data_IF_721485779360
#
_entry.id   IF_721485779360
#
_cell.length_a   1.000
_cell.length_b   1.000
_cell.length_c   1.000
_cell.angle_alpha   90.00
_cell.angle_beta   90.00
_cell.angle_gamma   90.00
#
_symmetry.space_group_name_H-M   'P 1'
#
loop_
_entity.id
_entity.type
_entity.pdbx_description
1 polymer ?
#
# COMPACT_ATOMS: atom_id res chain seq x y z
N UNK A 1 -4.75 23.16 10.07
CA UNK A 1 -4.72 22.22 9.05
C UNK A 1 -4.89 21.41 10.05
N UNK A 2 -5.94 20.08 9.96
CA UNK A 2 -5.54 18.88 10.64
C UNK A 2 -4.41 18.05 10.15
N UNK A 3 -3.37 18.21 11.20
CA UNK A 3 -2.35 17.05 10.98
C UNK A 3 -2.63 15.48 11.65
N UNK A 4 -3.40 14.93 11.09
CA UNK A 4 -3.93 13.25 11.26
C UNK A 4 -2.34 12.77 11.26
N UNK A 5 -1.97 12.83 12.73
CA UNK A 5 -0.39 11.96 13.53
C UNK A 5 -1.47 10.67 13.90
N UNK A 6 -2.44 9.93 12.88
CA UNK A 6 -2.20 8.45 13.36
C UNK A 6 -1.41 7.37 13.51
N UNK A 7 -0.85 7.30 14.84
CA UNK A 7 -0.11 6.47 15.14
C UNK A 7 0.23 5.30 15.01
N UNK A 8 1.21 5.48 14.05
CA UNK A 8 1.56 4.44 13.26
C UNK A 8 2.25 3.38 14.54
N UNK A 9 2.10 2.12 14.18
CA UNK A 9 3.32 1.07 15.09
C UNK A 9 4.44 1.30 14.86
N UNK A 10 5.36 1.22 16.12
CA UNK A 10 6.89 1.35 15.35
C UNK A 10 7.22 0.50 14.68
N UNK A 11 7.04 -0.98 14.74
CA UNK A 11 7.16 -1.40 13.00
C UNK A 11 7.06 -1.19 11.61
N UNK A 12 6.78 0.50 11.79
CA UNK A 12 6.32 1.07 10.73
C UNK A 12 7.05 2.76 10.32
N UNK A 13 7.85 2.84 11.26
CA UNK A 13 8.54 3.88 11.14
C UNK A 13 9.26 4.21 10.11
N UNK A 14 9.81 2.82 9.02
CA UNK A 14 10.23 3.53 8.21
C UNK A 14 9.44 3.10 6.79
N UNK A 15 8.26 3.20 6.83
CA UNK A 15 7.33 3.38 6.01
C UNK A 15 6.72 4.73 5.57
N UNK A 16 6.85 5.73 4.39
CA UNK A 16 6.39 6.81 4.11
C UNK A 16 4.64 7.06 4.29
N UNK A 17 4.28 7.90 4.11
CA UNK A 17 3.00 8.43 4.59
C UNK A 17 2.00 7.60 3.74
N UNK A 18 3.12 7.58 2.39
CA UNK A 18 2.19 6.66 1.41
C UNK A 18 2.20 5.10 1.55
N UNK A 19 3.07 4.68 1.89
CA UNK A 19 3.00 2.96 2.43
C UNK A 19 1.80 2.93 3.46
N UNK A 20 1.83 3.99 4.07
CA UNK A 20 1.13 3.45 5.65
C UNK A 20 -0.51 3.54 4.62
N UNK A 21 -0.86 3.95 4.18
CA UNK A 21 -1.76 4.48 3.70
C UNK A 21 -2.44 3.55 3.29
N UNK A 22 -1.50 2.92 2.11
CA UNK A 22 -1.94 1.26 1.43
C UNK A 22 -2.15 0.17 2.24
N UNK A 23 -1.34 0.27 3.52
CA UNK A 23 -1.57 -0.58 4.07
C UNK A 23 -2.63 -0.57 5.14
N UNK A 24 -3.08 0.67 5.56
CA UNK A 24 -4.41 1.11 5.88
C UNK A 24 -5.77 0.19 5.40
N UNK A 25 -5.49 0.91 4.25
CA UNK A 25 -6.44 0.16 3.00
C UNK A 25 -6.56 -1.49 3.10
N UNK A 26 -5.27 -2.19 2.72
CA UNK A 26 -5.45 -3.55 2.52
C UNK A 26 -5.67 -4.34 3.95
N UNK A 27 -5.59 -3.57 4.95
CA UNK A 27 -6.02 -3.95 6.41
C UNK A 27 -7.79 -3.68 6.68
N UNK A 28 -8.40 -3.28 5.88
CA UNK A 28 -9.49 -2.78 6.09
C UNK A 28 -10.14 -3.64 5.23
N UNK A 29 -9.32 -3.15 3.73
CA UNK A 29 -10.31 -4.31 2.60
C UNK A 29 -9.57 -5.88 2.45
N UNK A 30 -8.90 -6.23 2.91
CA UNK A 30 -7.63 -7.32 3.08
C UNK A 30 -7.00 -7.52 1.60
N UNK A 31 -7.51 -6.62 0.39
CA UNK A 31 -6.90 -6.61 -0.48
C UNK A 31 -6.66 -5.17 -1.79
N UNK A 32 -5.55 -4.68 -1.95
CA UNK A 32 -5.19 -3.51 -2.99
C UNK A 32 -5.12 -3.73 -4.30
N UNK A 33 -5.63 -3.10 -5.41
CA UNK A 33 -5.10 -2.90 -6.93
C UNK A 33 -4.65 -1.64 -7.00
N UNK A 34 -3.32 -1.81 -8.27
CA UNK A 34 -2.52 -0.49 -8.71
C UNK A 34 -3.42 0.20 -8.94
N UNK A 35 -4.77 0.28 -9.20
CA UNK A 35 -5.89 1.49 -9.40
C UNK A 35 -6.34 1.86 -7.97
N UNK A 36 -6.38 1.13 -7.27
CA UNK A 36 -6.63 1.97 -5.84
C UNK A 36 -6.27 2.40 -5.08
N UNK A 37 -4.27 1.98 -5.61
CA UNK A 37 -3.34 3.03 -4.93
C UNK A 37 -3.63 4.35 -6.11
N UNK A 38 -3.39 4.34 -7.01
CA UNK A 38 -3.62 5.08 -7.89
C UNK A 38 -4.77 6.32 -7.40
N UNK A 39 -5.67 5.74 -7.29
CA UNK A 39 -6.80 6.94 -6.54
C UNK A 39 -6.54 6.99 -5.22
N UNK A 40 -6.24 6.45 -4.34
CA UNK A 40 -5.44 6.76 -3.05
C UNK A 40 -4.88 7.53 -2.67
N UNK A 41 -4.05 7.73 -3.42
CA UNK A 41 -2.54 8.68 -3.37
C UNK A 41 -2.45 9.41 -4.73
N UNK A 42 -3.73 9.66 -5.40
CA UNK A 42 -3.73 10.19 -6.69
C UNK A 42 -2.54 10.56 -7.63
N UNK A 43 -2.11 9.54 -7.81
CA UNK A 43 -0.45 9.41 -8.34
C UNK A 43 -0.71 8.13 -9.76
N UNK A 44 0.35 9.13 -10.36
CA UNK A 44 0.31 8.18 -11.48
C UNK A 44 0.43 6.22 -11.43
N UNK A 45 0.48 5.73 -12.48
CA UNK A 45 0.25 4.26 -12.69
C UNK A 45 1.60 3.76 -12.32
N UNK A 46 3.00 4.77 -12.85
CA UNK A 46 4.00 4.36 -12.64
C UNK A 46 4.55 4.02 -11.16
N UNK A 47 4.41 5.29 -10.74
CA UNK A 47 4.56 5.48 -8.94
C UNK A 47 3.81 4.84 -7.98
N UNK A 48 2.78 4.20 -8.63
CA UNK A 48 1.58 3.26 -7.81
C UNK A 48 2.75 1.88 -7.82
N UNK A 49 3.35 1.27 -8.72
CA UNK A 49 3.68 0.56 -9.19
C UNK A 49 4.74 0.02 -8.70
N UNK A 50 5.82 1.23 -8.30
CA UNK A 50 7.17 1.20 -7.65
C UNK A 50 7.02 1.25 -5.89
N UNK A 51 5.65 1.82 -5.55
CA UNK A 51 5.28 1.83 -4.29
C UNK A 51 5.10 0.57 -3.87
N UNK A 52 4.32 -0.31 -4.64
CA UNK A 52 3.72 -1.81 -4.55
C UNK A 52 5.05 -2.78 -4.28
N UNK A 53 5.75 -2.72 -5.42
CA UNK A 53 7.17 -3.02 -5.40
C UNK A 53 8.03 -2.94 -4.18
N UNK A 54 7.54 -1.87 -3.47
CA UNK A 54 8.67 -1.48 -2.69
C UNK A 54 8.36 -2.23 -1.26
N UNK A 55 7.15 -2.26 -1.23
CA UNK A 55 6.08 -3.14 0.10
C UNK A 55 6.34 -4.61 -0.27
N UNK A 56 6.32 -4.78 -1.35
CA UNK A 56 6.43 -6.61 -1.63
C UNK A 56 7.71 -6.81 -1.18
N UNK A 57 8.67 -5.86 -1.75
CA UNK A 57 10.70 -6.34 -1.69
C UNK A 57 10.32 -6.64 0.31
N UNK A 58 9.88 -5.46 0.84
CA UNK A 58 10.04 -5.34 2.44
C UNK A 58 9.02 -6.13 2.83
N UNK A 59 8.49 -7.42 2.57
CA UNK A 59 7.45 -8.50 2.86
C UNK A 59 6.33 -8.00 3.60
N UNK A 60 5.59 -6.52 2.97
CA UNK A 60 4.56 -6.14 4.03
C UNK A 60 3.11 -6.28 3.07
N UNK A 61 3.59 -6.82 1.62
CA UNK A 61 2.49 -7.52 0.40
C UNK A 61 3.10 -8.07 0.01
N UNK A 62 2.27 -8.89 -0.46
CA UNK A 62 2.22 -10.32 -1.59
C UNK A 62 1.33 -10.53 -2.50
N UNK A 63 1.51 -10.72 -3.79
CA UNK A 63 0.88 -10.66 -5.20
C UNK A 63 0.16 -12.33 -4.78
N UNK A 64 -0.95 -12.38 -4.31
CA UNK A 64 -2.00 -13.17 -4.53
C UNK A 64 -2.29 -13.50 -5.70
N UNK A 65 -2.70 -12.43 -6.99
CA UNK A 65 -2.99 -12.97 -8.54
C UNK A 65 -2.36 -11.65 -9.25
N UNK A 66 -1.96 -13.01 -10.12
CA UNK A 66 -1.30 -12.02 -11.65
C UNK A 66 -2.32 -12.47 -12.50
N UNK A 67 -3.03 -11.28 -13.00
CA UNK A 67 -4.17 -11.46 -13.94
C UNK A 67 -4.24 -10.24 -14.69
N UNK A 68 -5.32 -9.54 -15.46
CA UNK A 68 -5.62 -8.36 -15.76
C UNK A 68 -5.26 -6.92 -15.14
N UNK A 69 -5.61 -7.23 -13.30
CA UNK A 69 -5.18 -6.50 -12.34
C UNK A 69 -4.72 -7.61 -10.99
N UNK A 70 -3.24 -6.91 -10.92
CA UNK A 70 -2.50 -7.21 -9.60
C UNK A 70 -3.02 -7.43 -8.81
N UNK A 71 -3.48 -8.40 -7.90
CA UNK A 71 -3.70 -7.89 -6.39
C UNK A 71 -3.01 -8.46 -5.12
N UNK A 72 -2.43 -7.24 -4.70
CA UNK A 72 -1.73 -7.49 -3.76
C UNK A 72 -2.81 -7.44 -1.97
N UNK A 73 -2.23 -8.44 -1.47
CA UNK A 73 -2.61 -8.73 -0.13
C UNK A 73 -1.80 -8.64 0.83
N UNK A 74 -2.10 -8.44 2.57
CA UNK A 74 -0.97 -8.27 3.36
C UNK A 74 -0.18 -9.66 3.63
N UNK A 75 1.10 -9.20 3.68
CA UNK A 75 1.98 -10.57 4.03
C UNK A 75 1.76 -10.85 5.27
N UNK A 76 1.10 -12.05 5.70
CA UNK A 76 0.87 -12.83 7.23
C UNK A 76 2.38 -12.96 7.15
#
# INVERSE_FOLDING_TARGET
MPEKCRKVPERYEKLTNQENKILFYVKDYGEIETKDVVKILDIKDRRAREILKSMVHKKFLRVQRRGKNTHYVLSK
#
